data_IF_051355900910
#
_entry.id   IF_051355900910
#
_cell.length_a   1.000
_cell.length_b   1.000
_cell.length_c   1.000
_cell.angle_alpha   90.00
_cell.angle_beta   90.00
_cell.angle_gamma   90.00
#
_symmetry.space_group_name_H-M   'P 1'
#
loop_
_entity.id
_entity.type
_entity.pdbx_description
1 polymer ?
#
# COMPACT_ATOMS: atom_id res chain seq x y z
N UNK A 1 13.07 -3.63 -40.94
CA UNK A 1 11.77 -4.07 -41.97
C UNK A 1 11.47 -5.73 -40.26
N UNK A 2 10.23 -4.67 -39.18
CA UNK A 2 9.34 -5.41 -38.58
C UNK A 2 8.60 -4.39 -37.65
N UNK A 3 7.91 -3.21 -38.07
CA UNK A 3 7.64 -2.04 -37.61
C UNK A 3 5.74 -2.27 -38.17
N UNK A 4 5.61 -3.82 -38.45
CA UNK A 4 3.86 -4.42 -39.14
C UNK A 4 3.80 -5.33 -37.71
N UNK A 5 3.67 -5.26 -36.79
CA UNK A 5 3.09 -6.30 -35.88
C UNK A 5 2.53 -5.84 -34.69
N UNK A 6 1.85 -4.38 -34.61
CA UNK A 6 1.22 -3.41 -34.03
C UNK A 6 0.22 -2.53 -34.22
N UNK A 7 -0.62 -3.64 -35.69
CA UNK A 7 -1.53 -2.69 -35.83
C UNK A 7 -2.80 -3.48 -35.92
N UNK A 8 -3.42 -3.87 -34.36
CA UNK A 8 -4.43 -4.05 -34.06
C UNK A 8 -4.69 -3.25 -32.71
N UNK A 9 -5.64 -2.21 -32.70
CA UNK A 9 -5.72 -1.02 -31.45
C UNK A 9 -5.96 -1.94 -30.44
N UNK A 10 -4.96 -2.00 -29.73
CA UNK A 10 -4.65 -2.86 -28.01
C UNK A 10 -4.30 -1.63 -27.43
N UNK A 11 -5.69 -1.07 -26.92
CA UNK A 11 -5.98 0.14 -25.92
C UNK A 11 -5.58 -0.38 -24.85
N UNK A 12 -4.45 -0.13 -23.96
CA UNK A 12 -4.31 -0.54 -23.17
C UNK A 12 -5.28 -0.37 -21.94
N UNK A 13 -5.80 -1.22 -21.16
CA UNK A 13 -6.73 -1.59 -20.33
C UNK A 13 -6.60 0.24 -19.17
N UNK A 14 -8.17 0.42 -19.31
CA UNK A 14 -8.07 1.52 -18.24
C UNK A 14 -8.82 1.46 -17.03
N UNK A 15 -7.83 1.71 -16.13
CA UNK A 15 -8.06 1.67 -14.69
C UNK A 15 -10.07 2.53 -14.44
N UNK A 16 -10.72 2.12 -13.85
CA UNK A 16 -12.10 2.53 -14.28
C UNK A 16 -12.67 2.45 -12.37
N UNK A 17 -11.91 2.02 -11.55
CA UNK A 17 -12.12 2.01 -9.99
C UNK A 17 -10.89 1.89 -9.27
N UNK A 18 -10.92 2.38 -8.46
CA UNK A 18 -9.64 1.75 -6.59
C UNK A 18 -10.72 1.72 -5.67
N UNK A 19 -10.58 0.28 -5.08
CA UNK A 19 -10.95 0.37 -3.60
C UNK A 19 -9.49 -0.16 -2.44
N UNK A 20 -9.87 1.30 -1.49
CA UNK A 20 -8.52 1.09 -0.92
C UNK A 20 -9.29 0.42 0.57
N UNK A 21 -8.58 -0.73 1.09
CA UNK A 21 -8.94 -1.19 2.56
C UNK A 21 -7.66 -0.86 3.34
N UNK A 22 -8.16 -0.06 4.66
CA UNK A 22 -7.02 -0.42 5.71
C UNK A 22 -6.96 -1.60 6.36
N UNK A 23 -6.17 -1.76 6.75
CA UNK A 23 -5.55 -3.28 7.01
C UNK A 23 -4.69 -3.40 8.06
N UNK A 24 -5.15 -4.03 10.05
CA UNK A 24 -3.93 -3.52 11.23
C UNK A 24 -3.75 -5.05 10.49
N UNK A 25 -2.77 -5.53 10.47
CA UNK A 25 -1.90 -6.92 10.64
C UNK A 25 -1.28 -6.97 12.61
N UNK A 26 -1.88 -7.64 13.06
CA UNK A 26 -0.96 -7.71 14.66
C UNK A 26 0.17 -8.64 14.44
N UNK A 27 0.77 -8.11 15.35
CA UNK A 27 2.18 -9.30 15.57
C UNK A 27 2.28 -10.60 15.99
N UNK A 28 2.74 -11.86 15.65
CA UNK A 28 2.68 -12.79 16.24
C UNK A 28 3.32 -12.15 17.48
N UNK A 29 3.41 -13.36 18.64
CA UNK A 29 4.08 -13.29 19.80
C UNK A 29 5.55 -13.25 19.43
N UNK A 30 6.29 -14.42 19.10
CA UNK A 30 7.41 -14.72 18.32
C UNK A 30 8.32 -13.35 17.28
N UNK A 31 7.54 -12.15 16.95
CA UNK A 31 7.76 -11.09 16.32
C UNK A 31 8.36 -10.55 17.54
N UNK A 32 7.04 -9.95 18.55
CA UNK A 32 7.04 -9.06 19.49
C UNK A 32 8.66 -9.51 20.26
N UNK A 33 8.59 -10.74 20.93
CA UNK A 33 9.82 -11.03 21.33
C UNK A 33 11.21 -11.05 20.71
N UNK A 34 10.98 -10.92 19.24
CA UNK A 34 12.17 -10.95 18.63
C UNK A 34 12.64 -9.44 18.37
N UNK A 35 11.54 -8.80 18.30
CA UNK A 35 11.85 -6.88 18.58
C UNK A 35 12.36 -6.67 20.03
N UNK A 36 11.99 -7.12 21.14
CA UNK A 36 11.99 -6.71 22.62
C UNK A 36 13.52 -7.23 22.66
N UNK A 37 14.02 -7.87 21.61
CA UNK A 37 15.27 -8.99 22.29
C UNK A 37 16.79 -8.04 21.57
N UNK A 38 16.52 -7.11 21.01
CA UNK A 38 17.66 -6.02 20.56
C UNK A 38 18.05 -5.46 21.38
N UNK A 39 19.30 -5.03 21.80
CA UNK A 39 20.24 -3.67 22.58
C UNK A 39 19.71 -2.20 21.98
N UNK A 40 18.76 -1.98 22.90
CA UNK A 40 17.51 -0.97 22.36
C UNK A 40 16.34 -0.98 22.41
N UNK A 41 15.85 -2.80 22.61
CA UNK A 41 14.50 -3.20 22.92
C UNK A 41 13.72 -3.18 21.32
N UNK A 42 13.56 -2.49 20.76
CA UNK A 42 13.34 -2.76 19.36
C UNK A 42 14.59 -2.21 18.31
N UNK A 43 14.23 -3.17 17.28
CA UNK A 43 14.92 -3.15 16.01
C UNK A 43 14.83 -1.55 15.17
N UNK A 44 14.55 -0.15 15.86
CA UNK A 44 14.04 0.65 15.65
C UNK A 44 14.98 1.68 15.50
N UNK A 45 14.85 2.58 14.31
CA UNK A 45 15.60 3.79 14.44
C UNK A 45 15.16 4.89 14.99
N UNK A 46 14.34 4.56 15.78
CA UNK A 46 13.54 6.04 16.51
C UNK A 46 13.16 5.01 17.58
N UNK A 47 13.54 5.99 19.14
CA UNK A 47 12.95 5.13 20.08
C UNK A 47 11.01 5.42 20.36
N UNK A 48 10.36 4.86 19.57
CA UNK A 48 9.13 5.23 20.27
C UNK A 48 9.20 4.79 22.02
N UNK A 49 8.02 5.60 22.21
CA UNK A 49 7.93 5.08 23.75
C UNK A 49 6.23 4.31 23.65
N UNK A 50 5.81 4.24 22.12
CA UNK A 50 4.81 3.64 22.13
C UNK A 50 5.08 2.06 21.39
N UNK A 51 4.37 1.01 22.77
CA UNK A 51 4.25 -0.36 21.97
C UNK A 51 4.14 -0.16 20.44
N UNK A 52 4.86 -0.98 20.20
CA UNK A 52 4.50 -1.19 18.30
C UNK A 52 4.01 -2.71 18.36
N UNK A 53 2.75 -2.96 17.99
CA UNK A 53 1.56 -4.48 18.37
C UNK A 53 1.28 -4.45 17.09
N UNK A 54 2.20 -4.15 15.69
CA UNK A 54 1.29 -4.70 14.21
C UNK A 54 1.82 -3.76 13.47
N UNK A 55 1.51 -3.68 12.51
CA UNK A 55 1.35 -3.08 11.17
C UNK A 55 0.23 -2.33 10.52
N UNK A 56 0.09 -1.41 10.06
CA UNK A 56 -0.44 -0.52 9.59
C UNK A 56 -0.51 -0.68 7.83
N UNK A 57 -1.63 -0.86 6.87
CA UNK A 57 -1.75 -1.24 5.62
C UNK A 57 -2.48 -0.57 4.93
N UNK A 58 -2.31 -0.08 3.73
CA UNK A 58 -3.58 0.19 2.56
C UNK A 58 -4.03 -0.51 1.63
N UNK A 59 -4.47 -1.48 1.53
CA UNK A 59 -4.58 -2.63 0.54
C UNK A 59 -5.46 -1.79 -0.79
N UNK A 60 -4.48 -1.48 -1.82
CA UNK A 60 -4.87 -0.69 -3.47
C UNK A 60 -5.47 -2.00 -4.32
N UNK A 61 -6.77 -2.33 -4.65
CA UNK A 61 -7.14 -2.84 -5.53
C UNK A 61 -7.75 -2.10 -7.14
N UNK A 62 -7.38 -2.11 -7.76
CA UNK A 62 -7.37 -1.47 -9.24
C UNK A 62 -8.37 -2.25 -10.11
N UNK A 63 -9.24 -1.65 -10.25
CA UNK A 63 -10.26 -2.51 -11.69
C UNK A 63 -9.67 -1.70 -12.91
N UNK A 64 -10.00 -2.93 -13.76
CA UNK A 64 -9.37 -2.75 -15.32
C UNK A 64 -10.81 -2.35 -16.17
N UNK A 65 -11.62 -2.39 -17.12
CA UNK A 65 -12.41 -2.29 -17.97
C UNK A 65 -12.33 -3.75 -19.23
N UNK A 66 -11.36 -4.36 -18.97
CA UNK A 66 -11.07 -5.42 -19.48
C UNK A 66 -11.50 -6.90 -18.29
N UNK A 67 -11.75 -6.24 -17.44
CA UNK A 67 -12.05 -7.09 -16.09
C UNK A 67 -10.55 -7.79 -15.54
N UNK A 68 -9.54 -7.43 -15.43
CA UNK A 68 -8.34 -7.28 -14.66
C UNK A 68 -8.42 -6.42 -13.28
N UNK A 69 -8.03 -7.02 -12.40
CA UNK A 69 -7.69 -6.49 -11.39
C UNK A 69 -6.04 -6.51 -10.92
N UNK A 70 -5.45 -5.49 -10.53
CA UNK A 70 -4.41 -5.28 -10.04
C UNK A 70 -4.69 -5.13 -8.48
N UNK A 71 -3.47 -5.18 -7.80
CA UNK A 71 -3.26 -5.23 -5.98
C UNK A 71 -1.95 -5.04 -5.91
N UNK A 72 -1.94 -3.97 -5.21
CA UNK A 72 -0.63 -3.10 -4.16
C UNK A 72 -1.10 -3.15 -3.05
N UNK A 73 -0.23 -2.49 -2.11
CA UNK A 73 -0.23 -2.58 -0.82
C UNK A 73 0.94 -0.79 -0.13
N UNK A 74 0.66 -0.09 0.65
CA UNK A 74 1.50 0.32 1.43
C UNK A 74 1.34 0.33 2.93
N UNK A 75 2.56 -0.12 2.70
CA UNK A 75 2.65 -0.29 4.71
C UNK A 75 2.75 0.97 4.86
N UNK A 76 2.61 1.22 6.54
CA UNK A 76 2.57 2.33 6.83
C UNK A 76 3.19 2.25 8.39
N UNK A 77 4.02 2.84 8.76
CA UNK A 77 4.86 2.52 10.30
C UNK A 77 4.68 4.64 10.40
N UNK A 78 3.62 4.51 11.22
CA UNK A 78 3.13 6.53 11.77
C UNK A 78 4.20 7.06 12.58
N UNK A 79 5.20 6.10 13.26
CA UNK A 79 6.28 7.02 14.00
C UNK A 79 7.21 7.30 13.11
N UNK A 80 7.48 6.80 11.82
CA UNK A 80 8.58 6.91 10.87
C UNK A 80 7.67 7.70 10.01
N UNK A 81 6.72 7.96 9.03
CA UNK A 81 6.30 8.36 8.22
C UNK A 81 5.56 9.37 8.62
N UNK A 82 4.84 9.34 10.00
CA UNK A 82 4.16 10.90 10.27
C UNK A 82 2.69 10.99 9.70
N UNK A 83 2.30 8.99 8.82
CA UNK A 83 1.32 9.62 7.84
C UNK A 83 0.16 8.54 8.46
N UNK A 84 -1.29 8.14 8.60
CA UNK A 84 -1.89 7.06 8.85
C UNK A 84 -2.51 6.61 7.86
N UNK A 85 -3.18 5.09 7.67
CA UNK A 85 -4.04 4.39 6.71
C UNK A 85 -5.29 5.84 6.12
N UNK A 86 -6.07 6.23 6.74
CA UNK A 86 -6.34 7.35 6.83
C UNK A 86 -6.36 8.65 6.09
N UNK A 87 -5.18 9.05 5.81
CA UNK A 87 -4.70 9.93 5.11
C UNK A 87 -3.93 9.47 4.02
N UNK A 88 -3.26 8.52 3.83
CA UNK A 88 -3.24 7.44 2.40
C UNK A 88 -4.30 7.63 1.57
N UNK A 89 -5.68 7.10 2.09
CA UNK A 89 -6.70 6.98 1.74
C UNK A 89 -7.20 8.46 0.52
N UNK A 90 -7.60 9.18 1.40
CA UNK A 90 -7.84 10.82 1.51
C UNK A 90 -6.54 11.00 -0.06
N UNK A 91 -5.23 11.34 0.65
CA UNK A 91 -4.46 11.37 -0.78
C UNK A 91 -4.83 10.98 -2.13
N UNK A 92 -5.04 9.36 -2.07
CA UNK A 92 -5.41 8.29 -3.39
C UNK A 92 -7.24 9.17 -3.66
N UNK A 93 -7.84 9.02 -2.79
CA UNK A 93 -9.13 9.38 -3.46
C UNK A 93 -9.47 10.80 -3.63
N UNK A 94 -8.94 11.95 -3.11
CA UNK A 94 -9.28 13.10 -3.43
C UNK A 94 -8.69 13.94 -4.07
N UNK A 95 -6.94 13.21 -4.75
CA UNK A 95 -5.75 14.16 -5.26
C UNK A 95 -5.15 13.03 -6.21
N UNK A 96 -4.76 12.03 -5.98
CA UNK A 96 -3.88 11.17 -6.87
C UNK A 96 -4.47 9.93 -7.82
N UNK A 97 -5.75 9.78 -7.27
CA UNK A 97 -6.76 9.26 -7.95
C UNK A 97 -7.54 9.28 -9.93
N UNK A 98 -7.50 10.95 -9.65
CA UNK A 98 -7.81 11.57 -10.72
C UNK A 98 -6.61 11.69 -11.76
N UNK A 99 -4.87 10.82 -11.40
CA UNK A 99 -4.44 11.06 -12.54
C UNK A 99 -3.99 9.53 -13.47
N UNK A 100 -4.49 8.33 -12.53
CA UNK A 100 -4.74 6.72 -13.11
C UNK A 100 -6.18 6.55 -13.28
N UNK A 101 -7.48 7.02 -12.88
CA UNK A 101 -8.47 6.57 -13.45
C UNK A 101 -8.59 7.06 -15.20
N UNK A 102 -9.51 6.38 -15.94
CA UNK A 102 -9.77 6.97 -17.51
C UNK A 102 -8.62 6.46 -18.46
#
# INVERSE_FOLDING_TARGET
MSEAADAAGHCSPKIIHIELTPVFVPFRETVKQAMQSGSGGLGMAIAAEEAWLGEDFVICRLFADDGNIGTGEAFVWLPETGVSPEQIIDAVEHALGRYVLG
#
